data_IF_271071906874
#
_entry.id   IF_271071906874
#
_cell.length_a   1.000
_cell.length_b   1.000
_cell.length_c   1.000
_cell.angle_alpha   90.00
_cell.angle_beta   90.00
_cell.angle_gamma   90.00
#
_symmetry.space_group_name_H-M   'P 1'
#
loop_
_entity.id
_entity.type
_entity.pdbx_description
1 polymer ?
#
# COMPACT_ATOMS: atom_id res chain seq x y z
N UNK A 1 50.36 -36.79 16.80
CA UNK A 1 50.60 -34.92 16.42
C UNK A 1 50.19 -34.78 15.73
N UNK A 2 50.37 -35.41 14.13
CA UNK A 2 49.46 -34.59 12.84
C UNK A 2 47.76 -34.82 13.32
N UNK A 3 47.31 -35.57 13.51
CA UNK A 3 45.81 -35.91 13.49
C UNK A 3 45.06 -34.75 14.08
N UNK A 4 45.51 -34.07 15.41
CA UNK A 4 45.24 -33.24 16.61
C UNK A 4 44.87 -31.68 15.88
N UNK A 5 46.42 -31.42 14.73
CA UNK A 5 46.05 -30.48 13.62
C UNK A 5 45.00 -30.21 12.91
N UNK A 6 44.31 -31.56 11.98
CA UNK A 6 43.70 -31.62 11.70
C UNK A 6 42.03 -31.27 11.96
N UNK A 7 41.49 -31.88 13.20
CA UNK A 7 40.64 -31.57 13.81
C UNK A 7 40.29 -29.66 14.25
N UNK A 8 41.21 -29.11 14.45
CA UNK A 8 41.23 -27.69 14.28
C UNK A 8 40.84 -27.12 13.05
N UNK A 9 40.78 -27.47 12.04
CA UNK A 9 40.47 -26.43 10.76
C UNK A 9 39.09 -26.62 10.66
N UNK A 10 38.46 -27.34 11.31
CA UNK A 10 36.82 -27.56 11.22
C UNK A 10 35.85 -26.73 12.07
N UNK A 11 36.27 -25.69 12.53
CA UNK A 11 35.37 -24.49 12.89
C UNK A 11 34.94 -24.00 11.91
N UNK A 12 33.53 -24.06 11.45
CA UNK A 12 32.48 -23.55 11.08
C UNK A 12 32.51 -22.09 10.87
N UNK A 13 33.34 -21.36 10.13
CA UNK A 13 33.28 -19.99 10.39
C UNK A 13 31.66 -19.12 10.28
N UNK A 14 30.87 -19.15 11.34
CA UNK A 14 29.72 -18.74 11.65
C UNK A 14 29.45 -18.08 10.76
N UNK A 15 28.95 -17.79 9.29
CA UNK A 15 28.54 -16.08 8.58
C UNK A 15 27.13 -16.02 9.65
N UNK A 16 27.38 -14.82 9.43
CA UNK A 16 26.03 -14.51 10.33
C UNK A 16 24.98 -14.54 9.02
N UNK A 17 23.98 -15.01 9.63
CA UNK A 17 23.24 -15.02 8.86
C UNK A 17 22.28 -14.19 8.84
N UNK A 18 22.32 -13.29 7.78
CA UNK A 18 21.65 -12.03 8.04
C UNK A 18 20.00 -12.54 7.72
N UNK A 19 19.11 -11.40 8.29
CA UNK A 19 17.66 -11.51 8.34
C UNK A 19 16.76 -10.13 8.37
N UNK A 20 16.51 -10.06 6.89
CA UNK A 20 15.84 -8.97 7.00
C UNK A 20 14.30 -9.11 6.61
N UNK A 21 13.58 -8.61 7.21
CA UNK A 21 11.87 -8.84 7.03
C UNK A 21 11.20 -7.87 7.02
N UNK A 22 10.57 -7.20 5.95
CA UNK A 22 9.86 -6.18 6.00
C UNK A 22 7.95 -6.91 5.86
N UNK A 23 7.07 -6.10 6.66
CA UNK A 23 5.76 -6.29 6.33
C UNK A 23 5.51 -5.17 6.41
N UNK A 24 4.32 -5.18 5.64
CA UNK A 24 3.85 -3.50 4.85
C UNK A 24 2.20 -4.30 4.70
N UNK A 25 1.54 -3.27 5.40
CA UNK A 25 -0.25 -3.20 5.37
C UNK A 25 -0.35 -1.73 4.64
N UNK A 26 -1.20 -2.35 3.33
CA UNK A 26 -1.81 -0.45 2.70
C UNK A 26 -3.24 -0.41 3.09
N UNK A 27 -3.92 0.88 3.85
CA UNK A 27 -5.03 1.38 4.11
C UNK A 27 -5.85 1.49 2.99
N UNK A 28 -6.94 0.78 3.06
CA UNK A 28 -7.80 1.79 2.04
C UNK A 28 -8.02 3.23 1.62
N UNK A 29 -7.56 4.36 2.75
CA UNK A 29 -7.15 5.48 2.63
C UNK A 29 -5.66 5.94 2.07
N UNK A 30 -5.18 5.27 1.09
CA UNK A 30 -3.53 5.07 0.92
C UNK A 30 -2.25 5.27 1.95
N UNK A 31 -2.86 4.73 3.11
CA UNK A 31 -1.64 5.40 4.40
C UNK A 31 -0.76 3.70 4.37
N UNK A 32 0.03 4.02 4.85
CA UNK A 32 1.29 2.59 5.08
C UNK A 32 1.74 2.65 5.76
N UNK A 33 1.46 1.30 6.81
CA UNK A 33 1.83 0.71 8.19
C UNK A 33 2.77 -0.26 7.80
N UNK A 34 3.35 -0.25 8.72
CA UNK A 34 4.29 -1.70 9.14
C UNK A 34 5.67 -1.91 9.94
N UNK A 35 6.26 -2.80 9.55
CA UNK A 35 7.61 -3.12 10.37
C UNK A 35 8.50 -3.62 9.57
N UNK A 36 9.99 -3.30 9.70
CA UNK A 36 11.19 -3.49 9.22
C UNK A 36 11.96 -4.56 10.28
N UNK A 37 12.37 -5.15 10.31
CA UNK A 37 13.86 -6.18 11.16
C UNK A 37 14.84 -5.94 10.13
N UNK A 38 15.80 -5.57 11.12
CA UNK A 38 17.00 -6.36 9.86
C UNK A 38 18.41 -6.69 11.27
N UNK A 39 18.38 -8.12 10.87
CA UNK A 39 18.96 -8.32 12.00
C UNK A 39 20.05 -9.71 11.86
N UNK A 40 21.13 -10.01 12.54
CA UNK A 40 21.76 -11.09 12.52
C UNK A 40 22.42 -11.74 13.60
N UNK A 41 22.81 -12.88 13.04
CA UNK A 41 23.41 -14.05 14.07
C UNK A 41 24.48 -13.12 15.20
N UNK A 42 24.91 -13.15 16.00
CA UNK A 42 25.81 -11.85 16.47
C UNK A 42 26.99 -12.96 16.57
N UNK A 43 27.89 -12.28 16.36
CA UNK A 43 29.81 -12.69 16.09
C UNK A 43 30.47 -13.18 17.48
N UNK A 44 29.86 -11.62 18.41
CA UNK A 44 29.93 -11.85 19.97
C UNK A 44 28.96 -11.27 20.98
N UNK A 45 29.41 -11.65 21.99
CA UNK A 45 28.82 -11.17 23.25
C UNK A 45 28.04 -9.42 22.91
N UNK A 46 28.91 -8.54 22.42
CA UNK A 46 28.97 -7.24 22.10
C UNK A 46 28.45 -7.11 20.76
N UNK A 47 28.16 -7.48 20.08
CA UNK A 47 27.65 -7.47 18.60
C UNK A 47 26.29 -7.28 18.78
N UNK A 48 26.19 -6.13 18.28
CA UNK A 48 24.25 -5.44 18.59
C UNK A 48 23.72 -5.65 16.94
N UNK A 49 24.19 -6.27 15.82
CA UNK A 49 23.96 -6.89 14.87
C UNK A 49 23.83 -5.40 13.69
N UNK A 50 22.75 -5.31 12.79
CA UNK A 50 22.66 -4.01 12.04
C UNK A 50 22.06 -3.33 12.68
N UNK A 51 22.30 -2.09 12.07
CA UNK A 51 21.54 -0.58 12.61
C UNK A 51 20.41 -0.14 11.90
N UNK A 52 19.36 0.27 12.40
CA UNK A 52 18.06 1.23 11.73
C UNK A 52 18.52 2.58 12.15
N UNK A 53 19.20 3.60 11.94
CA UNK A 53 19.52 4.79 12.31
C UNK A 53 19.39 5.85 11.68
N UNK A 54 19.24 5.69 10.23
CA UNK A 54 18.94 6.58 9.28
C UNK A 54 18.21 7.86 9.70
N UNK A 55 18.22 8.71 9.52
CA UNK A 55 17.50 10.41 9.33
C UNK A 55 16.55 10.41 8.70
N UNK A 56 15.15 10.33 8.92
CA UNK A 56 13.78 10.49 8.19
C UNK A 56 13.23 11.45 8.37
N UNK A 57 12.95 12.05 7.47
CA UNK A 57 12.10 13.76 8.00
C UNK A 57 10.73 12.98 8.40
N UNK A 58 10.45 12.23 8.30
CA UNK A 58 8.68 12.03 9.36
C UNK A 58 9.51 10.88 10.53
N UNK A 59 10.49 11.28 11.07
CA UNK A 59 10.79 10.48 12.56
C UNK A 59 9.16 10.15 13.42
N UNK A 60 8.26 11.06 13.36
CA UNK A 60 7.88 11.25 14.09
C UNK A 60 6.37 9.80 13.89
N UNK A 61 6.73 9.14 12.52
CA UNK A 61 5.88 8.11 12.39
C UNK A 61 6.50 6.87 12.75
N UNK A 62 8.01 6.80 12.90
CA UNK A 62 8.40 6.09 13.14
C UNK A 62 9.30 5.54 14.28
N UNK A 63 8.98 4.62 15.45
CA UNK A 63 10.24 4.03 16.12
C UNK A 63 11.08 2.75 15.58
N UNK A 64 12.24 3.19 16.20
CA UNK A 64 13.04 2.43 16.18
C UNK A 64 13.35 1.87 17.77
N UNK A 65 13.72 0.32 17.50
CA UNK A 65 13.87 -0.27 18.86
C UNK A 65 14.95 -1.40 18.55
N UNK A 66 16.07 -1.73 19.82
CA UNK A 66 17.00 -2.98 19.27
C UNK A 66 15.84 -3.83 19.14
N UNK A 67 16.50 -4.89 18.07
CA UNK A 67 15.29 -6.57 18.49
C UNK A 67 16.76 -7.68 18.71
N UNK A 68 16.32 -8.69 19.27
CA UNK A 68 16.93 -9.92 20.36
C UNK A 68 15.89 -10.90 20.41
N UNK A 69 16.00 -11.92 19.20
CA UNK A 69 15.10 -12.74 19.46
C UNK A 69 15.30 -13.98 18.16
N UNK A 70 15.13 -14.99 18.76
CA UNK A 70 16.16 -16.52 17.66
C UNK A 70 17.12 -16.44 17.71
N UNK A 71 18.06 -15.61 18.83
CA UNK A 71 19.31 -15.79 18.38
C UNK A 71 20.27 -15.33 17.41
N UNK A 72 18.76 -14.03 17.08
CA UNK A 72 19.48 -12.70 15.98
C UNK A 72 19.18 -11.43 16.85
N UNK A 73 20.64 -10.75 16.32
CA UNK A 73 20.70 -9.14 17.38
C UNK A 73 20.42 -8.59 16.10
N UNK A 74 20.20 -6.94 16.47
CA UNK A 74 19.76 -6.02 14.96
C UNK A 74 18.80 -5.31 16.04
N UNK A 75 18.04 -4.89 14.87
CA UNK A 75 17.00 -3.35 14.97
C UNK A 75 15.98 -3.42 14.39
N UNK A 76 14.54 -3.53 14.85
CA UNK A 76 13.52 -3.43 14.61
C UNK A 76 12.77 -1.67 14.31
N UNK A 77 12.24 -1.79 12.84
CA UNK A 77 11.17 0.02 13.20
C UNK A 77 10.23 -0.41 12.82
N UNK A 78 9.18 0.21 13.37
CA UNK A 78 7.97 -0.08 13.13
C UNK A 78 7.26 1.50 12.67
N UNK A 79 6.64 1.37 11.76
CA UNK A 79 5.67 2.77 11.05
C UNK A 79 4.64 3.16 10.76
N UNK A 80 3.59 4.01 10.92
CA UNK A 80 2.37 4.04 10.90
C UNK A 80 2.35 5.17 10.12
N UNK A 81 0.86 5.20 9.62
CA UNK A 81 0.18 6.25 8.74
C UNK A 81 1.02 7.37 7.60
N UNK A 82 2.15 6.38 7.11
CA UNK A 82 2.92 7.13 6.01
C UNK A 82 2.56 7.28 4.50
N UNK A 83 2.21 7.94 3.73
CA UNK A 83 2.03 8.39 2.47
C UNK A 83 2.44 7.41 1.64
N UNK A 84 2.00 7.55 0.28
CA UNK A 84 3.06 6.65 -0.36
C UNK A 84 4.47 6.97 -0.78
N UNK A 85 3.97 8.30 -0.92
CA UNK A 85 5.70 9.14 -1.36
C UNK A 85 6.45 9.33 -0.17
N UNK A 86 6.28 8.58 1.10
CA UNK A 86 7.00 8.77 2.28
C UNK A 86 7.91 7.78 2.14
N UNK A 87 7.27 6.48 1.89
CA UNK A 87 7.33 4.57 1.59
C UNK A 87 8.96 4.89 1.31
N UNK A 88 8.96 5.21 -0.04
CA UNK A 88 10.46 5.27 -0.51
C UNK A 88 11.63 5.51 0.74
N UNK A 89 11.77 6.45 1.08
CA UNK A 89 12.58 7.42 2.15
C UNK A 89 12.85 6.60 3.33
N UNK A 90 11.84 5.24 3.51
CA UNK A 90 12.54 4.10 4.30
C UNK A 90 14.26 3.19 4.03
N UNK A 91 14.16 3.22 2.67
CA UNK A 91 15.63 2.56 2.31
C UNK A 91 16.34 3.56 3.09
N UNK A 92 16.55 4.78 3.16
CA UNK A 92 17.21 5.51 3.77
C UNK A 92 18.10 5.59 5.34
N UNK A 93 16.98 4.97 5.55
CA UNK A 93 17.44 4.60 7.30
C UNK A 93 18.45 3.17 7.67
N UNK A 94 19.07 2.68 6.58
CA UNK A 94 19.95 2.14 6.34
C UNK A 94 20.40 2.27 5.72
N UNK A 95 22.25 2.84 5.69
CA UNK A 95 22.66 3.02 4.17
C UNK A 95 23.60 1.52 3.58
N UNK A 96 23.13 0.59 4.06
CA UNK A 96 23.68 -0.88 3.46
C UNK A 96 22.23 -1.40 2.67
N UNK A 97 21.37 -0.60 2.78
CA UNK A 97 20.09 -0.92 2.47
C UNK A 97 19.82 -0.18 0.99
N UNK A 98 20.82 0.06 0.73
CA UNK A 98 21.06 1.90 -0.72
C UNK A 98 20.00 1.03 -2.15
N UNK A 99 20.08 -0.44 -2.06
CA UNK A 99 20.17 -1.26 -3.26
C UNK A 99 18.48 -1.38 -3.56
N UNK A 100 17.32 -1.39 -2.22
CA UNK A 100 16.17 -1.41 -2.30
C UNK A 100 15.39 -0.12 -2.76
N UNK A 101 14.17 -0.01 -3.84
CA UNK A 101 13.64 0.54 -4.11
C UNK A 101 12.37 0.20 -4.44
N UNK A 102 11.31 0.89 -3.70
CA UNK A 102 9.77 0.24 -3.21
C UNK A 102 8.90 1.60 -3.66
N UNK A 103 8.10 1.66 -4.39
CA UNK A 103 6.83 2.65 -4.97
C UNK A 103 5.51 2.22 -4.73
N UNK A 104 4.90 2.78 -4.64
CA UNK A 104 3.22 2.79 -4.52
C UNK A 104 2.99 3.89 -4.90
N UNK A 105 1.74 3.45 -5.85
CA UNK A 105 1.17 4.30 -6.76
C UNK A 105 -0.69 4.60 -6.91
N UNK A 106 -1.41 5.27 -6.76
CA UNK A 106 -2.78 4.43 -6.87
C UNK A 106 -3.16 5.32 -8.44
N UNK A 107 -3.88 4.52 -9.16
CA UNK A 107 -4.35 5.17 -10.37
C UNK A 107 -5.97 4.60 -10.93
N UNK A 108 -6.24 5.53 -10.27
CA UNK A 108 -8.03 5.53 -10.31
C UNK A 108 -8.23 4.48 -9.10
N UNK A 109 -8.82 2.98 -8.99
CA UNK A 109 -9.33 2.34 -8.35
C UNK A 109 -8.41 1.50 -8.63
N UNK A 110 -6.71 1.36 -8.92
CA UNK A 110 -6.09 0.29 -8.90
C UNK A 110 -5.28 1.25 -8.09
N UNK A 111 -4.39 -0.01 -7.00
CA UNK A 111 -3.36 0.16 -6.60
C UNK A 111 -1.80 -0.50 -7.12
N UNK A 112 -0.95 0.08 -7.27
CA UNK A 112 0.28 -0.58 -8.39
C UNK A 112 1.51 -0.73 -7.07
N UNK A 113 2.29 -1.79 -6.48
CA UNK A 113 3.12 -1.63 -6.12
C UNK A 113 4.18 -2.50 -7.17
N UNK A 114 5.52 -1.24 -7.48
CA UNK A 114 6.37 -1.08 -8.22
C UNK A 114 8.19 -1.69 -7.15
N UNK A 115 8.56 -2.25 -7.43
CA UNK A 115 9.70 -2.60 -6.44
C UNK A 115 10.83 -3.61 -6.71
N UNK A 116 12.20 -2.75 -6.59
CA UNK A 116 13.55 -3.51 -7.37
C UNK A 116 14.76 -3.47 -5.79
N UNK A 117 15.07 -4.70 -5.72
CA UNK A 117 15.97 -4.82 -4.56
C UNK A 117 17.49 -5.63 -5.40
N UNK A 118 18.40 -4.72 -5.04
CA UNK A 118 19.57 -5.21 -5.47
C UNK A 118 20.49 -5.59 -4.60
N UNK A 119 20.46 -6.95 -4.32
CA UNK A 119 21.21 -7.92 -3.08
C UNK A 119 22.55 -8.48 -3.69
N UNK A 120 23.35 -7.55 -4.74
CA UNK A 120 24.33 -8.20 -5.46
C UNK A 120 25.51 -7.90 -3.82
N UNK A 121 25.52 -7.40 -3.31
CA UNK A 121 26.30 -7.14 -2.06
C UNK A 121 26.29 -7.96 -1.10
N UNK A 122 25.13 -8.53 -1.06
CA UNK A 122 24.98 -9.36 -0.05
C UNK A 122 25.52 -10.71 -0.45
N UNK A 123 27.07 -11.56 0.70
CA UNK A 123 27.59 -12.08 -0.36
C UNK A 123 27.23 -13.55 0.62
N UNK A 124 26.33 -13.80 2.04
CA UNK A 124 25.69 -14.69 2.62
C UNK A 124 24.68 -15.49 1.84
N UNK A 125 25.01 -16.85 1.55
CA UNK A 125 24.06 -16.96 0.46
C UNK A 125 22.83 -17.85 1.18
N UNK A 126 22.44 -17.74 3.13
CA UNK A 126 21.85 -18.11 3.85
C UNK A 126 21.39 -16.93 4.36
N UNK A 127 21.01 -15.67 3.58
CA UNK A 127 20.78 -14.65 3.90
C UNK A 127 19.06 -14.85 3.15
N UNK A 128 18.09 -14.11 5.02
CA UNK A 128 16.60 -14.67 4.98
C UNK A 128 16.23 -13.05 4.41
N UNK A 129 16.12 -12.61 3.53
CA UNK A 129 15.56 -11.45 2.82
C UNK A 129 14.22 -11.77 1.85
N UNK A 130 12.97 -11.14 2.96
CA UNK A 130 11.73 -11.36 2.75
C UNK A 130 10.59 -9.61 2.62
N UNK A 131 9.52 -9.80 2.14
CA UNK A 131 8.41 -8.66 1.96
C UNK A 131 7.44 -9.25 1.42
N UNK A 132 6.88 -9.00 2.82
CA UNK A 132 5.32 -9.19 2.95
C UNK A 132 4.48 -8.10 2.50
N UNK A 133 3.61 -7.78 1.82
CA UNK A 133 2.59 -6.90 1.82
C UNK A 133 1.09 -7.37 1.82
N UNK A 134 0.42 -6.45 2.77
CA UNK A 134 -1.06 -6.51 2.85
C UNK A 134 -1.30 -5.72 2.09
N UNK A 135 -2.70 -5.89 1.03
CA UNK A 135 -3.34 -5.09 0.59
C UNK A 135 -4.78 -4.62 0.49
N UNK A 136 -5.27 -3.78 0.63
CA UNK A 136 -6.78 -3.41 1.24
C UNK A 136 -7.80 -4.13 0.47
N UNK A 137 -7.44 -5.23 -0.89
CA UNK A 137 -8.22 -5.65 -1.32
C UNK A 137 -7.37 -6.76 -1.96
N UNK A 138 -8.25 -7.59 -3.06
CA UNK A 138 -7.68 -8.72 -3.37
C UNK A 138 -6.93 -8.14 -4.63
N UNK A 139 -5.51 -8.77 -4.51
CA UNK A 139 -4.41 -8.69 -5.52
C UNK A 139 -4.86 -9.09 -6.95
N UNK A 140 -4.88 -8.39 -7.91
CA UNK A 140 -5.59 -8.98 -9.18
C UNK A 140 -4.21 -9.33 -10.12
N UNK A 141 -3.03 -8.87 -9.88
CA UNK A 141 -2.11 -9.43 -10.69
C UNK A 141 -0.61 -8.99 -9.56
N UNK A 142 0.47 -10.30 -9.71
CA UNK A 142 1.35 -10.00 -8.87
C UNK A 142 2.46 -10.99 -9.72
N UNK A 143 3.91 -10.67 -9.23
CA UNK A 143 5.52 -11.57 -9.54
C UNK A 143 5.32 -12.14 -8.19
N UNK A 144 5.09 -12.06 -7.36
CA UNK A 144 5.66 -12.91 -5.63
C UNK A 144 4.59 -13.63 -5.28
N UNK A 145 4.50 -14.61 -4.08
CA UNK A 145 3.67 -15.47 -4.15
C UNK A 145 3.04 -15.27 -3.06
N UNK A 146 1.21 -15.62 -3.27
CA UNK A 146 -0.08 -14.73 -3.32
C UNK A 146 -0.50 -15.84 -1.68
N UNK A 147 -0.30 -15.43 -0.54
CA UNK A 147 -0.11 -16.25 0.68
C UNK A 147 -1.86 -16.53 0.89
N UNK A 148 -2.34 -15.20 0.67
CA UNK A 148 -3.76 -14.95 0.39
C UNK A 148 -4.36 -14.13 -0.16
N UNK A 149 -5.46 -14.04 -0.35
CA UNK A 149 -5.99 -13.19 -1.54
C UNK A 149 -6.00 -11.54 -1.64
N UNK A 150 -5.21 -10.57 -0.19
CA UNK A 150 -4.96 -9.44 0.21
C UNK A 150 -3.65 -9.26 -0.21
N UNK A 151 -2.65 -10.84 -0.17
CA UNK A 151 -1.38 -11.01 0.91
C UNK A 151 -0.07 -11.38 0.09
N UNK A 152 0.71 -10.63 -0.56
CA UNK A 152 1.22 -11.01 -1.24
C UNK A 152 3.01 -11.21 -0.59
N UNK A 153 3.83 -12.26 -0.77
CA UNK A 153 5.44 -12.29 -0.49
C UNK A 153 6.17 -12.72 -1.38
N UNK A 154 7.57 -11.98 -1.39
CA UNK A 154 8.47 -11.79 -2.24
C UNK A 154 9.71 -12.33 -1.47
N UNK A 155 10.36 -13.94 -1.63
CA UNK A 155 11.20 -14.04 -1.25
C UNK A 155 12.94 -13.71 -1.81
N UNK A 156 13.56 -12.77 -1.73
CA UNK A 156 14.14 -11.99 -2.08
C UNK A 156 15.54 -12.98 -2.52
N UNK A 157 16.29 -13.16 -3.43
CA UNK A 157 17.45 -13.94 -3.45
C UNK A 157 18.87 -13.83 -2.92
N UNK A 158 19.63 -13.60 -1.83
CA UNK A 158 21.15 -13.08 -2.44
C UNK A 158 22.02 -13.05 -3.34
N UNK A 159 22.92 -12.26 -3.51
CA UNK A 159 23.53 -12.44 -4.76
C UNK A 159 23.13 -11.90 -6.17
N UNK A 160 21.84 -11.44 -6.33
CA UNK A 160 21.28 -10.82 -7.52
C UNK A 160 20.24 -10.02 -7.16
N UNK A 161 20.00 -9.20 -8.41
CA UNK A 161 18.75 -8.37 -8.41
C UNK A 161 17.29 -9.05 -8.44
N UNK A 162 16.60 -8.62 -7.83
CA UNK A 162 15.52 -9.25 -7.83
C UNK A 162 14.12 -7.62 -8.20
N UNK A 163 12.99 -7.78 -8.44
CA UNK A 163 12.12 -7.12 -9.12
C UNK A 163 10.62 -7.43 -8.55
N UNK A 164 10.21 -6.50 -7.78
CA UNK A 164 8.89 -7.05 -7.22
C UNK A 164 7.62 -6.11 -7.91
N UNK A 165 6.54 -6.92 -8.10
CA UNK A 165 5.46 -6.07 -8.81
C UNK A 165 4.02 -6.56 -8.26
N UNK A 166 3.12 -5.98 -8.15
CA UNK A 166 1.62 -6.06 -7.47
C UNK A 166 0.97 -5.57 -8.16
N UNK A 167 -0.28 -5.74 -7.90
CA UNK A 167 -1.62 -4.64 -8.74
C UNK A 167 -2.81 -5.03 -7.86
N UNK A 168 -3.27 -4.12 -7.09
CA UNK A 168 -4.72 -4.67 -6.33
C UNK A 168 -5.93 -3.33 -6.80
N UNK A 169 -7.28 -3.74 -6.80
CA UNK A 169 -8.05 -3.23 -7.32
C UNK A 169 -9.12 -3.04 -6.03
N UNK A 170 -9.53 -1.62 -5.50
CA UNK A 170 -9.71 -1.57 -4.48
C UNK A 170 -10.04 -0.06 -4.98
N UNK A 171 -12.07 0.44 -4.40
CA UNK A 171 -12.55 1.72 -4.53
C UNK A 171 -12.12 2.18 -2.93
N UNK A 172 -11.62 3.92 -3.40
CA UNK A 172 -11.60 4.31 -1.71
C UNK A 172 -12.89 4.69 -1.37
N UNK A 173 -13.10 4.72 -0.25
CA UNK A 173 -14.52 4.59 0.57
C UNK A 173 -14.47 5.74 0.71
N UNK A 174 -13.50 7.37 0.80
CA UNK A 174 -13.94 8.55 0.23
C UNK A 174 -14.50 8.97 -0.54
N UNK A 175 -13.68 8.17 -2.01
CA UNK A 175 -14.46 8.35 -3.52
C UNK A 175 -15.81 8.52 -3.31
N UNK A 176 -16.69 9.61 -2.52
CA UNK A 176 -18.39 9.69 -2.95
C UNK A 176 -18.88 9.42 -4.09
N UNK A 177 -19.71 8.19 -4.23
CA UNK A 177 -19.92 7.83 -5.70
C UNK A 177 -20.94 8.94 -5.66
N UNK A 178 -21.13 9.61 -6.97
CA UNK A 178 -21.75 10.54 -7.25
C UNK A 178 -23.22 9.91 -8.19
N UNK A 179 -23.12 8.80 -8.21
CA UNK A 179 -24.47 7.64 -9.00
C UNK A 179 -25.46 8.16 -7.56
N UNK A 180 -25.20 7.40 -6.75
CA UNK A 180 -26.35 7.83 -5.42
C UNK A 180 -26.83 9.50 -5.45
N UNK A 181 -25.99 10.59 -5.80
CA UNK A 181 -26.51 11.82 -5.74
C UNK A 181 -27.32 12.41 -7.33
N UNK A 182 -26.91 11.61 -8.36
CA UNK A 182 -27.76 11.59 -9.80
C UNK A 182 -28.50 11.04 -9.57
N UNK A 183 -28.80 9.89 -9.12
CA UNK A 183 -30.82 9.16 -8.92
C UNK A 183 -31.28 10.39 -8.02
N UNK A 184 -30.97 10.78 -6.90
CA UNK A 184 -31.31 11.62 -5.93
C UNK A 184 -31.96 13.06 -7.09
N UNK A 185 -31.29 13.54 -7.73
CA UNK A 185 -31.34 14.73 -8.46
C UNK A 185 -32.15 14.16 -9.60
N UNK A 186 -32.04 13.07 -10.15
CA UNK A 186 -32.92 12.74 -11.35
C UNK A 186 -34.74 12.78 -10.73
N UNK A 187 -34.80 12.02 -9.48
CA UNK A 187 -36.00 12.09 -8.92
C UNK A 187 -36.70 12.92 -8.90
N UNK A 188 -36.08 13.83 -7.91
CA UNK A 188 -36.09 15.02 -7.68
C UNK A 188 -36.75 15.80 -9.25
N UNK A 189 -36.33 15.72 -10.47
CA UNK A 189 -36.16 16.68 -11.71
C UNK A 189 -37.65 16.40 -12.05
N UNK A 190 -37.81 14.59 -11.85
CA UNK A 190 -39.30 14.17 -12.54
C UNK A 190 -40.16 14.58 -11.52
N UNK A 191 -40.22 14.47 -10.08
CA UNK A 191 -41.37 14.93 -9.11
C UNK A 191 -41.67 16.43 -9.42
N UNK A 192 -40.19 17.62 -10.05
CA UNK A 192 -40.38 19.00 -10.55
C UNK A 192 -41.39 18.96 -11.24
N UNK A 193 -41.20 18.09 -12.53
CA UNK A 193 -41.76 18.28 -13.75
C UNK A 193 -43.50 17.67 -13.64
N UNK A 194 -43.65 16.44 -12.75
CA UNK A 194 -44.87 15.94 -12.74
C UNK A 194 -46.05 17.04 -12.23
N UNK A 195 -45.41 18.07 -10.83
CA UNK A 195 -46.23 19.11 -10.10
C UNK A 195 -46.09 20.22 -11.75
N UNK A 196 -45.37 20.44 -12.15
CA UNK A 196 -45.82 21.50 -13.15
C UNK A 196 -46.46 21.68 -14.55
N UNK A 197 -46.89 19.90 -13.98
CA UNK A 197 -47.72 19.55 -15.46
C UNK A 197 -48.91 19.43 -15.08
N UNK A 198 -49.64 18.70 -13.68
CA UNK A 198 -50.21 18.96 -12.61
C UNK A 198 -51.01 20.24 -12.90
N UNK A 199 -49.86 21.16 -12.61
CA UNK A 199 -50.60 22.98 -12.67
C UNK A 199 -51.28 22.89 -14.02
N UNK A 200 -50.39 22.97 -14.37
CA UNK A 200 -50.89 22.90 -16.41
C UNK A 200 -52.21 22.66 -16.65
N UNK A 201 -52.31 21.47 -16.18
CA UNK A 201 -53.18 20.83 -16.48
C UNK A 201 -54.75 21.02 -15.57
N UNK A 202 -54.87 21.92 -14.56
CA UNK A 202 -55.72 22.46 -13.61
C UNK A 202 -55.70 23.77 -14.47
N UNK A 203 -54.82 24.51 -14.95
CA UNK A 203 -55.14 26.31 -15.54
C UNK A 203 -55.60 26.09 -16.50
N UNK A 204 -55.47 24.86 -17.48
CA UNK A 204 -56.04 24.73 -18.76
C UNK A 204 -57.44 25.01 -18.48
N UNK A 205 -58.46 24.24 -17.56
CA UNK A 205 -59.82 24.37 -17.47
C UNK A 205 -60.04 25.60 -16.80
N UNK A 206 -59.36 26.73 -16.63
CA UNK A 206 -59.81 27.53 -16.14
C UNK A 206 -59.84 29.04 -17.17
N UNK A 207 -59.50 28.68 -18.90
CA UNK A 207 -59.17 29.97 -19.44
C UNK A 207 -60.71 30.27 -19.89
N UNK A 208 -60.95 31.73 -19.61
CA UNK A 208 -62.48 32.19 -20.16
C UNK A 208 -62.69 32.02 -21.62
N UNK A 209 -63.77 31.45 -22.16
CA UNK A 209 -64.27 31.57 -23.49
C UNK A 209 -64.67 32.80 -23.68
N UNK A 210 -63.59 33.51 -24.79
CA UNK A 210 -64.14 34.72 -25.15
C UNK A 210 -65.26 34.50 -26.13
N UNK A 211 -66.75 34.80 -25.85
CA UNK A 211 -67.57 35.05 -26.53
C UNK A 211 -67.61 35.79 -27.39
N UNK A 212 -67.38 35.72 -28.38
CA UNK A 212 -67.31 37.05 -29.97
C UNK A 212 -68.94 37.48 -29.53
N UNK A 213 -69.19 38.54 -29.44
CA UNK A 213 -70.13 38.97 -29.58
C UNK A 213 -70.43 39.61 -30.78
N UNK A 214 -70.83 39.26 -31.74
CA UNK A 214 -70.92 40.22 -33.35
C UNK A 214 -72.21 40.42 -33.18
N UNK A 215 -72.95 41.80 -32.72
CA UNK A 215 -73.99 41.61 -33.47
C UNK A 215 -74.11 42.82 -34.95
N UNK A 216 -74.81 43.10 -36.14
CA UNK A 216 -74.52 43.86 -37.07
C UNK A 216 -75.52 44.94 -37.00
N UNK A 217 -74.67 45.68 -37.56
CA UNK A 217 -75.12 47.08 -37.72
C UNK A 217 -76.34 46.72 -38.74
N UNK A 218 -77.86 47.51 -38.24
CA UNK A 218 -78.82 47.23 -39.14
C UNK A 218 -78.99 49.22 -39.79
N UNK A 219 -78.99 49.12 -41.13
CA UNK A 219 -79.26 50.25 -42.04
C UNK A 219 -78.45 51.55 -42.15
#
# INVERSE_FOLDING_TARGET
>A
MLAIAMLLMLVPLATGCLRVRASITISPDDLVSGEIIAAAKPKNSKDTGPALDGDVPFSQKVAVSNYDSDGYVGSQAVFSDLTFAELPQLANMNSDAAGVNLSLRRNGNIVILEGRADLTSVSDPDADVELTVAFPAAVTSTNGDRIEPEVVQWKLKPGVVSTMSAQARYTDPNTRSFTGAGIWLGIAAFAAADVVAVLAWIDRDRSPRLTASGDPPTS
#
